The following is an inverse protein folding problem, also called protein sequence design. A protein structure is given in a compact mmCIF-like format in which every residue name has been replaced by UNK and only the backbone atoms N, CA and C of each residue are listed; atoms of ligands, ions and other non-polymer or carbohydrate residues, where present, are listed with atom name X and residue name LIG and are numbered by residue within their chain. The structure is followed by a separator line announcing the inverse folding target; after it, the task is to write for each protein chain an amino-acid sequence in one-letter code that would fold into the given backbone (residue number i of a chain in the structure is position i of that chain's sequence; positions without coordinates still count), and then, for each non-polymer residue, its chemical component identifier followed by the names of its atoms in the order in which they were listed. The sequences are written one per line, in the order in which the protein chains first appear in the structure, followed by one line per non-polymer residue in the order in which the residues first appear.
data_IF_721506361782
#
_entry.id   IF_721506361782
#
_cell.length_a   1.000
_cell.length_b   1.000
_cell.length_c   1.000
_cell.angle_alpha   90.00
_cell.angle_beta   90.00
_cell.angle_gamma   90.00
#
_symmetry.space_group_name_H-M   'P 1'
#
loop_
_entity.id
_entity.type
_entity.pdbx_description
1 polymer ?
#
# COMPACT_ATOMS: atom_id res chain seq x y z
N UNK A 1 -35.51 14.30 24.08
CA UNK A 1 -34.27 14.84 23.49
C UNK A 1 -33.06 13.96 23.17
N UNK A 2 -33.16 13.81 22.14
CA UNK A 2 -32.45 12.38 21.76
C UNK A 2 -30.65 12.87 21.54
N UNK A 3 -30.60 12.50 22.41
CA UNK A 3 -28.58 12.65 23.00
C UNK A 3 -27.77 12.71 21.28
N UNK A 4 -27.25 13.52 20.85
CA UNK A 4 -26.74 13.85 19.73
C UNK A 4 -24.92 12.99 19.76
N UNK A 5 -25.32 11.68 18.75
CA UNK A 5 -24.01 10.71 19.25
C UNK A 5 -23.03 11.01 18.88
N UNK A 6 -21.94 11.87 19.83
CA UNK A 6 -20.65 12.53 19.78
C UNK A 6 -19.84 11.58 18.62
N UNK A 7 -19.63 11.97 17.54
CA UNK A 7 -18.66 11.28 16.43
C UNK A 7 -17.44 10.78 17.10
N UNK A 8 -16.77 9.72 17.25
CA UNK A 8 -15.70 9.77 17.38
C UNK A 8 -14.48 10.10 16.93
N UNK A 9 -12.98 9.85 17.34
CA UNK A 9 -11.37 9.73 16.34
C UNK A 9 -11.70 9.09 15.48
N UNK A 10 -12.10 7.87 15.71
CA UNK A 10 -11.90 6.93 14.85
C UNK A 10 -13.16 6.72 13.70
N UNK A 11 -14.01 7.69 13.66
CA UNK A 11 -15.21 7.59 12.93
C UNK A 11 -14.88 8.69 11.62
N UNK A 12 -14.02 9.66 12.38
CA UNK A 12 -13.51 10.98 11.77
C UNK A 12 -12.08 10.18 11.00
N UNK A 13 -11.45 9.26 11.44
CA UNK A 13 -10.65 8.26 10.65
C UNK A 13 -10.83 7.57 9.78
N UNK A 14 -11.96 6.67 9.60
CA UNK A 14 -12.50 6.00 8.90
C UNK A 14 -12.83 6.96 7.95
N UNK A 15 -13.56 8.05 8.15
CA UNK A 15 -14.15 9.10 6.87
C UNK A 15 -13.23 9.31 6.28
N UNK A 16 -12.24 9.79 6.94
CA UNK A 16 -10.61 10.14 6.23
C UNK A 16 -9.82 9.41 5.53
N UNK A 17 -10.11 7.88 6.10
CA UNK A 17 -9.60 7.07 4.72
C UNK A 17 -11.19 6.58 3.40
N UNK A 18 -11.91 6.68 3.59
CA UNK A 18 -12.81 7.20 2.60
C UNK A 18 -12.44 8.04 1.80
N UNK A 19 -12.52 9.04 2.08
CA UNK A 19 -11.65 10.36 1.31
C UNK A 19 -10.97 9.97 0.52
N UNK A 20 -9.60 9.99 1.18
CA UNK A 20 -8.62 8.89 0.22
C UNK A 20 -8.63 8.37 -0.54
N UNK A 21 -9.34 7.54 -0.26
CA UNK A 21 -9.59 6.36 -1.27
C UNK A 21 -10.27 6.29 -2.60
N UNK A 22 -11.08 7.38 -2.40
CA UNK A 22 -12.04 8.25 -3.42
C UNK A 22 -11.09 9.45 -4.23
N UNK A 23 -10.39 9.70 -3.32
CA UNK A 23 -9.73 11.35 -4.20
C UNK A 23 -8.33 11.14 -3.96
N UNK A 24 -7.61 10.33 -3.05
CA UNK A 24 -6.29 10.54 -3.16
C UNK A 24 -6.07 11.21 -2.06
N UNK A 25 -4.37 11.88 -1.41
CA UNK A 25 -3.58 12.54 -0.86
C UNK A 25 -3.98 13.66 -1.13
N UNK A 26 -3.65 13.55 -2.30
CA UNK A 26 -3.59 15.42 -3.34
C UNK A 26 -4.98 16.45 -3.09
N UNK A 27 -6.00 15.46 -3.57
CA UNK A 27 -7.51 15.75 -3.13
C UNK A 27 -8.09 15.95 -1.90
N UNK A 28 -7.48 15.08 -0.68
CA UNK A 28 -7.78 15.21 0.37
C UNK A 28 -8.01 16.32 1.38
N UNK A 29 -9.02 17.13 1.57
CA UNK A 29 -9.57 18.03 2.16
C UNK A 29 -10.11 17.62 3.34
N UNK A 30 -10.28 18.38 4.82
CA UNK A 30 -11.12 18.09 5.96
C UNK A 30 -12.27 18.90 5.94
N UNK A 31 -12.82 19.51 4.44
CA UNK A 31 -14.01 19.58 4.66
C UNK A 31 -15.16 18.40 4.37
N UNK A 32 -14.60 17.92 3.25
CA UNK A 32 -14.67 16.49 2.75
C UNK A 32 -15.15 15.51 3.33
N UNK A 33 -13.70 15.45 4.59
CA UNK A 33 -13.93 14.74 5.76
C UNK A 33 -15.20 15.21 6.76
N UNK A 34 -15.29 16.22 7.00
CA UNK A 34 -16.03 16.62 7.90
C UNK A 34 -17.41 16.55 7.54
N UNK A 35 -17.68 16.87 5.92
CA UNK A 35 -18.91 16.75 5.86
C UNK A 35 -19.62 15.07 5.68
N UNK A 36 -18.39 13.85 5.42
CA UNK A 36 -18.81 12.69 5.50
C UNK A 36 -19.27 12.04 7.35
N UNK A 37 -19.06 12.81 8.08
CA UNK A 37 -19.16 12.47 9.43
C UNK A 37 -20.50 13.80 10.19
N UNK A 38 -20.56 14.35 9.43
CA UNK A 38 -22.01 15.59 9.80
C UNK A 38 -20.94 16.41 10.61
N UNK A 39 -20.05 16.98 10.63
CA UNK A 39 -18.86 17.67 11.26
C UNK A 39 -18.50 19.15 10.72
N UNK A 40 -18.47 20.49 11.56
CA UNK A 40 -17.81 20.98 10.47
C UNK A 40 -16.36 20.96 10.74
N UNK A 41 -15.93 21.70 9.52
CA UNK A 41 -14.28 21.48 9.39
C UNK A 41 -13.86 22.34 10.84
N UNK A 42 -13.89 22.71 11.77
CA UNK A 42 -13.64 23.52 12.22
C UNK A 42 -13.48 22.51 13.62
N UNK A 43 -14.35 21.74 13.59
CA UNK A 43 -14.53 20.82 14.84
C UNK A 43 -13.87 19.57 14.70
N UNK A 44 -13.39 19.47 13.19
CA UNK A 44 -12.12 18.59 13.03
C UNK A 44 -10.69 18.84 12.98
N UNK A 45 -10.77 20.46 12.67
CA UNK A 45 -9.52 20.49 13.08
C UNK A 45 -9.05 20.87 13.96
N UNK A 46 -9.86 21.34 15.21
CA UNK A 46 -10.11 21.15 16.87
C UNK A 46 -9.08 19.71 17.40
N UNK A 47 -9.50 18.65 16.69
CA UNK A 47 -9.26 17.31 17.24
C UNK A 47 -8.19 17.03 16.47
N UNK A 48 -7.97 17.05 15.30
CA UNK A 48 -6.83 16.77 14.57
C UNK A 48 -5.53 17.71 13.96
N UNK A 49 -5.48 19.42 14.92
CA UNK A 49 -4.74 20.29 14.30
C UNK A 49 -4.96 21.03 13.18
N UNK A 50 -4.60 20.09 12.44
CA UNK A 50 -4.40 20.29 10.32
C UNK A 50 -4.88 19.23 9.83
N UNK A 51 -5.05 19.47 8.77
CA UNK A 51 -5.12 18.88 7.34
C UNK A 51 -3.64 17.95 7.44
N UNK A 52 -2.50 18.41 7.79
CA UNK A 52 -1.60 17.61 7.45
C UNK A 52 -1.20 16.51 8.55
N UNK A 53 -1.93 17.22 9.63
CA UNK A 53 -1.44 15.94 10.89
C UNK A 53 -2.67 14.71 10.37
N UNK A 54 -3.96 15.30 10.09
CA UNK A 54 -4.82 14.49 9.76
C UNK A 54 -4.10 13.09 8.70
N UNK A 55 -3.41 13.56 7.89
CA UNK A 55 -3.26 13.32 6.65
C UNK A 55 -1.69 11.92 7.16
N UNK A 56 -0.74 12.21 7.99
CA UNK A 56 0.13 12.15 8.33
C UNK A 56 -0.37 10.76 9.14
N UNK A 57 -1.47 11.14 9.83
CA UNK A 57 -1.88 10.34 11.12
C UNK A 57 -2.96 9.07 10.49
N UNK A 58 -3.40 9.05 9.23
CA UNK A 58 -3.87 8.44 8.25
C UNK A 58 -2.64 7.14 7.63
N UNK A 59 -1.82 7.95 6.94
CA UNK A 59 -0.85 7.10 6.27
C UNK A 59 0.09 6.36 7.32
N UNK A 60 0.14 6.47 8.81
CA UNK A 60 0.58 6.22 10.12
C UNK A 60 -0.20 4.99 10.12
N UNK A 61 -1.52 4.76 10.07
CA UNK A 61 -2.24 3.65 10.10
C UNK A 61 -1.88 2.91 9.20
N UNK A 62 -2.32 3.39 8.02
CA UNK A 62 -2.32 2.51 6.60
C UNK A 62 -0.63 2.14 6.53
N UNK A 63 0.51 2.22 7.28
CA UNK A 63 1.87 2.09 6.78
C UNK A 63 1.55 0.81 7.72
N UNK A 64 0.74 0.77 9.41
CA UNK A 64 1.09 -0.15 9.87
C UNK A 64 -0.12 -1.23 9.75
N UNK A 65 -0.95 -1.07 9.00
CA UNK A 65 -1.48 -2.35 8.53
C UNK A 65 -1.22 -2.71 7.69
N UNK A 66 -0.48 -2.06 6.60
CA UNK A 66 0.35 -2.65 5.26
C UNK A 66 1.07 -3.83 5.97
N UNK A 67 2.09 -3.51 6.95
CA UNK A 67 3.08 -4.25 7.72
C UNK A 67 2.25 -5.37 8.79
N UNK A 68 1.51 -5.20 9.10
CA UNK A 68 0.96 -6.30 10.17
C UNK A 68 0.34 -7.30 9.09
N UNK A 69 0.13 -7.01 7.99
CA UNK A 69 -0.74 -7.68 7.02
C UNK A 69 0.48 -8.89 6.40
N UNK A 70 1.71 -7.90 6.06
CA UNK A 70 2.59 -8.75 5.33
C UNK A 70 3.40 -9.80 6.79
N UNK A 71 3.07 -9.42 8.23
CA UNK A 71 3.77 -10.22 9.17
C UNK A 71 2.80 -11.49 9.23
N UNK A 72 1.75 -11.87 8.88
CA UNK A 72 0.73 -12.96 8.43
C UNK A 72 1.56 -13.97 7.46
N UNK A 73 2.13 -13.50 5.95
CA UNK A 73 2.61 -13.73 5.10
C UNK A 73 3.77 -14.79 5.27
N UNK A 74 4.31 -16.26 4.80
CA UNK A 74 4.74 -17.37 4.76
C UNK A 74 6.27 -16.60 5.30
N UNK A 75 7.28 -16.97 5.93
CA UNK A 75 8.25 -16.67 6.23
C UNK A 75 9.72 -17.51 6.16
N UNK A 76 9.07 -18.57 4.90
CA UNK A 76 10.20 -19.45 4.45
C UNK A 76 10.58 -19.44 3.50
N UNK A 77 12.22 -19.39 2.99
CA UNK A 77 12.71 -19.41 1.61
C UNK A 77 11.96 -20.27 1.05
N UNK A 78 10.75 -19.61 -0.35
CA UNK A 78 10.56 -20.40 -1.60
C UNK A 78 10.38 -19.48 -2.44
N UNK A 79 9.89 -20.42 -3.80
CA UNK A 79 9.31 -19.57 -4.79
C UNK A 79 7.91 -19.68 -4.97
N UNK A 80 7.32 -20.30 -4.03
CA UNK A 80 5.80 -20.49 -3.71
C UNK A 80 5.28 -19.30 -2.93
N UNK A 81 6.30 -19.46 -1.74
CA UNK A 81 5.78 -17.92 -1.05
C UNK A 81 6.37 -16.64 -1.14
N UNK A 82 7.11 -16.62 -2.31
CA UNK A 82 7.24 -15.29 -3.52
C UNK A 82 6.15 -14.95 -4.41
N UNK A 83 5.36 -16.35 -4.75
CA UNK A 83 4.22 -15.75 -5.39
C UNK A 83 3.06 -15.18 -4.42
N UNK A 84 3.15 -16.14 -3.60
CA UNK A 84 2.16 -15.55 -2.17
C UNK A 84 2.14 -14.37 -1.97
N UNK A 85 3.00 -13.70 -2.01
CA UNK A 85 3.78 -12.33 -1.77
C UNK A 85 3.08 -11.38 -2.98
N UNK A 86 3.69 -11.56 -3.96
CA UNK A 86 3.22 -11.33 -5.42
C UNK A 86 1.64 -11.12 -5.25
N UNK A 87 0.76 -12.20 -5.10
CA UNK A 87 -0.89 -12.13 -5.21
C UNK A 87 -0.86 -11.40 -3.81
N UNK A 88 -0.45 -11.58 -2.70
CA UNK A 88 -0.80 -10.30 -1.84
C UNK A 88 -0.84 -8.57 -1.84
N UNK A 89 0.32 -8.41 -2.95
CA UNK A 89 0.69 -7.20 -3.38
C UNK A 89 -0.58 -6.71 -4.74
N UNK A 90 -1.05 -7.78 -5.62
CA UNK A 90 -2.31 -8.10 -6.12
C UNK A 90 -3.28 -7.62 -5.84
N UNK A 91 -3.31 -8.14 -4.41
CA UNK A 91 -4.94 -8.10 -4.31
C UNK A 91 -4.75 -6.63 -3.51
N UNK A 92 -3.97 -6.25 -3.19
CA UNK A 92 -3.76 -4.45 -2.22
C UNK A 92 -3.37 -3.42 -3.30
N UNK A 93 -2.41 -4.07 -4.48
CA UNK A 93 -2.53 -2.65 -5.80
C UNK A 93 -3.64 -2.12 -6.27
N UNK A 94 -4.17 -2.01 -5.80
CA UNK A 94 -5.06 -0.62 -6.10
C UNK A 94 -5.95 -1.29 -7.33
N UNK A 95 -7.84 -0.81 -7.24
CA UNK A 95 -8.18 -0.93 -8.10
C UNK A 95 -7.73 0.36 -9.58
N UNK A 96 -7.99 -0.30 -10.13
CA UNK A 96 -7.11 0.18 -11.74
C UNK A 96 -7.86 1.64 -11.83
N UNK A 97 -8.98 2.11 -11.74
CA UNK A 97 -9.03 3.36 -11.58
C UNK A 97 -8.50 4.67 -10.79
N UNK A 98 -7.64 4.00 -9.59
CA UNK A 98 -6.87 4.65 -8.37
C UNK A 98 -5.54 4.78 -8.68
N UNK A 99 -5.07 3.99 -9.29
CA UNK A 99 -3.70 4.09 -9.79
C UNK A 99 -2.57 5.19 -10.52
N UNK A 100 -3.68 6.21 -11.06
CA UNK A 100 -2.87 7.38 -11.58
C UNK A 100 -3.14 8.68 -10.47
N UNK A 101 -3.90 8.33 -9.36
CA UNK A 101 -4.07 8.79 -8.46
C UNK A 101 -2.87 8.20 -7.53
N UNK A 102 -2.38 6.99 -7.02
CA UNK A 102 -1.64 6.53 -6.34
C UNK A 102 -0.06 6.97 -6.53
N UNK A 103 0.33 6.86 -8.06
CA UNK A 103 1.37 7.71 -8.33
C UNK A 103 1.41 9.21 -8.64
N UNK A 104 0.26 9.88 -8.16
CA UNK A 104 0.16 11.49 -8.21
C UNK A 104 0.28 11.60 -6.84
N UNK A 105 0.02 10.68 -5.63
CA UNK A 105 -0.21 10.60 -4.36
C UNK A 105 1.59 10.35 -3.59
N UNK A 106 2.02 9.15 -4.29
CA UNK A 106 3.57 8.68 -4.22
C UNK A 106 4.54 9.59 -4.43
N UNK A 107 4.41 10.84 -5.72
CA UNK A 107 5.39 11.59 -6.43
C UNK A 107 4.74 12.59 -4.87
N UNK A 108 3.95 13.41 -4.33
CA UNK A 108 2.93 14.40 -3.40
C UNK A 108 3.24 14.22 -2.14
N UNK A 109 3.89 12.78 -1.80
CA UNK A 109 4.37 12.54 -1.05
C UNK A 109 5.42 12.46 -0.59
N UNK A 110 6.27 12.09 -1.30
CA UNK A 110 7.59 12.66 -1.47
C UNK A 110 8.98 13.72 -1.69
N UNK A 111 7.56 14.92 -1.67
CA UNK A 111 7.76 16.14 -0.96
C UNK A 111 7.78 16.59 0.43
N UNK A 112 7.13 15.69 0.72
CA UNK A 112 6.56 16.10 2.32
C UNK A 112 7.26 15.01 3.34
N UNK A 113 8.10 15.63 4.07
CA UNK A 113 9.47 14.89 4.70
C UNK A 113 8.43 13.97 5.88
N UNK A 114 7.34 14.36 6.34
CA UNK A 114 6.70 13.28 7.37
C UNK A 114 6.36 12.23 6.62
N UNK A 115 5.43 12.17 5.20
CA UNK A 115 4.66 11.44 4.16
C UNK A 115 6.25 10.71 3.72
N UNK A 116 7.16 11.14 3.40
CA UNK A 116 8.12 10.58 2.68
C UNK A 116 8.97 9.50 3.09
N UNK A 117 9.09 9.54 5.07
CA UNK A 117 9.60 9.06 6.08
C UNK A 117 8.68 7.61 5.99
N UNK A 118 7.42 7.85 5.71
CA UNK A 118 5.83 6.70 6.00
C UNK A 118 5.98 5.71 4.81
N UNK A 119 6.30 6.66 3.51
CA UNK A 119 6.58 6.36 2.01
C UNK A 119 7.85 4.75 2.62
N UNK A 120 8.80 5.22 2.79
CA UNK A 120 10.23 4.68 3.21
C UNK A 120 9.72 3.30 4.20
N UNK A 121 9.25 3.89 5.05
CA UNK A 121 8.92 2.68 5.99
C UNK A 121 7.92 1.91 5.44
N UNK A 122 7.02 1.80 4.68
CA UNK A 122 5.96 1.11 3.83
C UNK A 122 7.22 0.30 2.95
N UNK A 123 8.35 0.97 2.34
CA UNK A 123 9.11 0.33 1.30
C UNK A 123 10.35 -0.67 2.00
N UNK A 124 10.41 -0.37 3.77
CA UNK A 124 10.93 -1.06 4.15
C UNK A 124 10.37 -2.55 4.85
N UNK A 125 9.41 -2.23 5.03
CA UNK A 125 8.77 -3.46 5.64
C UNK A 125 8.38 -4.20 4.18
N UNK A 126 8.25 -4.01 3.37
CA UNK A 126 7.33 -4.72 1.71
C UNK A 126 8.98 -5.48 1.98
N UNK A 127 10.28 -4.92 1.42
CA UNK A 127 11.71 -5.38 1.52
C UNK A 127 11.99 -6.63 2.31
N UNK A 128 11.82 -5.84 3.69
CA UNK A 128 11.82 -7.32 4.98
C UNK A 128 11.20 -8.53 4.52
N UNK A 129 10.19 -8.03 4.14
CA UNK A 129 8.73 -9.60 3.65
C UNK A 129 9.65 -10.31 2.61
N UNK A 130 10.32 -9.47 1.62
CA UNK A 130 10.29 -9.66 0.45
C UNK A 130 11.80 -11.23 0.91
N UNK A 131 12.95 -10.35 2.05
CA UNK A 131 13.64 -11.36 2.17
C UNK A 131 13.74 -12.37 2.64
N UNK A 132 12.45 -12.23 3.70
CA UNK A 132 12.38 -13.66 4.53
C UNK A 132 11.79 -14.60 3.60
N UNK A 133 11.32 -14.38 2.27
CA UNK A 133 10.68 -15.53 1.49
C UNK A 133 11.79 -15.65 0.17
N UNK A 134 12.65 -14.92 -0.02
CA UNK A 134 13.97 -14.73 -0.85
C UNK A 134 14.56 -16.48 -0.75
N UNK A 135 14.47 -17.73 -1.63
CA UNK A 135 15.57 -18.45 -2.02
C UNK A 135 16.89 -18.53 -1.76
N UNK A 136 18.17 -19.18 -1.82
CA UNK A 136 19.56 -18.52 -1.90
C UNK A 136 19.19 -18.34 -3.61
N UNK A 137 20.10 -17.12 -4.24
CA UNK A 137 20.30 -17.18 -5.80
C UNK A 137 22.09 -16.78 -5.95
N UNK A 138 22.40 -17.38 -7.18
CA UNK A 138 23.13 -16.61 -7.60
C UNK A 138 24.24 -14.92 -7.42
N UNK A 139 23.10 -14.95 -7.58
CA UNK A 139 23.86 -13.36 -7.14
C UNK A 139 23.30 -13.01 -5.12
N UNK A 140 23.32 -13.90 -4.69
CA UNK A 140 23.24 -13.35 -3.50
C UNK A 140 21.96 -13.28 -3.01
N UNK A 141 21.42 -13.38 -1.37
CA UNK A 141 19.91 -13.23 -1.46
C UNK A 141 19.60 -11.51 -1.13
N UNK A 142 20.20 -10.52 -0.79
CA UNK A 142 20.28 -9.08 -0.54
C UNK A 142 19.68 -8.59 -2.46
N UNK A 143 20.66 -9.19 -2.99
CA UNK A 143 20.72 -8.25 -4.31
C UNK A 143 19.31 -9.09 -5.10
N UNK A 144 18.68 -10.39 -4.79
CA UNK A 144 18.36 -11.23 -5.41
C UNK A 144 16.56 -10.31 -4.99
N UNK A 145 16.58 -10.46 -3.60
CA UNK A 145 15.54 -9.54 -2.21
C UNK A 145 15.37 -7.90 -3.27
N UNK A 146 16.28 -6.82 -3.74
CA UNK A 146 16.23 -5.71 -4.53
C UNK A 146 15.80 -6.24 -5.81
N UNK A 147 16.45 -7.11 -6.76
CA UNK A 147 15.91 -7.27 -7.77
C UNK A 147 13.82 -7.77 -7.65
N UNK A 148 13.77 -8.57 -6.93
CA UNK A 148 12.56 -8.70 -6.59
C UNK A 148 11.53 -7.81 -6.67
N UNK A 149 12.36 -6.85 -5.52
CA UNK A 149 11.37 -5.76 -5.17
C UNK A 149 11.40 -4.72 -6.40
N UNK A 150 12.34 -4.32 -7.11
CA UNK A 150 11.69 -3.49 -8.36
C UNK A 150 11.23 -4.52 -9.42
N UNK A 151 11.39 -5.44 -9.41
CA UNK A 151 10.54 -6.76 -10.27
C UNK A 151 8.87 -6.21 -9.86
N UNK A 152 8.33 -6.09 -8.69
CA UNK A 152 7.19 -6.19 -8.27
C UNK A 152 6.60 -4.29 -8.58
N UNK A 153 8.02 -3.79 -8.20
CA UNK A 153 7.39 -2.36 -8.77
C UNK A 153 7.36 -1.78 -10.08
N UNK A 154 7.57 -2.53 -11.10
CA UNK A 154 7.51 -2.67 -12.34
C UNK A 154 6.44 -3.12 -12.89
N UNK A 155 5.75 -3.97 -11.94
CA UNK A 155 5.09 -4.91 -12.07
C UNK A 155 2.98 -3.90 -12.10
N UNK A 156 3.52 -3.41 -10.89
CA UNK A 156 2.50 -1.82 -10.80
C UNK A 156 2.61 -1.19 -12.28
N UNK A 157 3.66 -0.35 -12.41
CA UNK A 157 3.48 0.01 -13.60
C UNK A 157 3.26 -0.37 -14.63
N UNK A 158 3.61 -1.48 -14.91
CA UNK A 158 2.95 -2.15 -16.01
C UNK A 158 1.21 -2.68 -16.31
N UNK A 159 1.08 -2.83 -15.06
CA UNK A 159 -0.61 -2.94 -14.84
C UNK A 159 -1.22 -1.73 -15.13
N UNK A 160 -0.85 -1.04 -15.00
CA UNK A 160 -1.32 0.44 -15.74
C UNK A 160 -1.88 0.64 -17.22
N UNK A 161 -0.65 0.28 -18.03
CA UNK A 161 -1.04 -0.26 -19.44
C UNK A 161 -1.42 -1.06 -19.90
N UNK A 162 -2.29 -2.33 -19.57
CA UNK A 162 -2.79 -3.43 -20.23
C UNK A 162 -4.04 -3.55 -19.69
N UNK A 163 -4.62 -3.96 -20.17
CA UNK A 163 -6.41 -4.15 -20.40
C UNK A 163 -6.80 -5.62 -19.16
N UNK A 164 -5.74 -6.20 -18.25
CA UNK A 164 -6.37 -7.25 -17.54
C UNK A 164 -6.64 -6.51 -16.43
N UNK A 165 -7.92 -7.41 -16.26
CA UNK A 165 -8.88 -7.17 -15.22
C UNK A 165 -8.72 -7.58 -13.76
N UNK A 166 -7.99 -9.00 -13.28
CA UNK A 166 -7.22 -9.26 -12.77
C UNK A 166 -6.13 -9.18 -11.68
N UNK A 167 -5.55 -8.07 -10.81
CA UNK A 167 -4.55 -7.56 -10.55
C UNK A 167 -3.51 -8.77 -9.74
N UNK A 168 -4.44 -9.90 -8.89
CA UNK A 168 -3.66 -10.94 -8.20
C UNK A 168 -3.32 -11.53 -9.31
N UNK A 169 -4.22 -12.10 -9.87
CA UNK A 169 -3.73 -13.10 -11.09
C UNK A 169 -2.35 -12.17 -12.45
N UNK A 170 -2.15 -10.96 -12.51
CA UNK A 170 -1.33 -10.41 -13.49
C UNK A 170 -0.11 -10.14 -12.27
N UNK A 171 0.34 -10.19 -11.28
CA UNK A 171 1.15 -9.98 -10.53
C UNK A 171 1.59 -11.27 -10.07
N UNK A 172 0.61 -12.28 -9.95
CA UNK A 172 1.28 -14.11 -9.89
C UNK A 172 1.92 -14.62 -11.38
N UNK A 173 1.39 -14.01 -12.28
CA UNK A 173 1.85 -14.94 -13.67
C UNK A 173 3.34 -13.43 -14.18
N UNK A 174 3.66 -13.04 -14.06
CA UNK A 174 4.33 -11.83 -14.06
C UNK A 174 5.61 -12.29 -12.75
N UNK A 175 5.16 -12.53 -11.50
CA UNK A 175 6.31 -13.23 -10.98
C UNK A 175 6.98 -14.61 -11.33
N UNK A 176 5.64 -15.43 -12.18
CA UNK A 176 5.99 -16.90 -12.49
C UNK A 176 7.08 -16.59 -13.42
N UNK A 177 7.19 -15.43 -14.54
CA UNK A 177 8.05 -15.58 -15.11
C UNK A 177 9.29 -14.67 -14.94
N UNK A 178 9.03 -14.15 -13.92
CA UNK A 178 10.55 -13.91 -12.95
C UNK A 178 11.25 -15.25 -12.54
N UNK A 179 10.51 -15.53 -11.69
CA UNK A 179 10.79 -16.52 -11.32
C UNK A 179 11.71 -18.06 -12.14
N UNK A 180 10.88 -17.68 -13.29
CA UNK A 180 11.72 -18.57 -13.96
C UNK A 180 13.09 -17.86 -14.89
N UNK A 181 13.30 -16.99 -15.05
CA UNK A 181 14.22 -16.07 -15.16
C UNK A 181 15.40 -16.65 -14.64
N UNK A 182 15.32 -16.52 -13.31
CA UNK A 182 15.51 -16.27 -12.04
C UNK A 182 16.56 -17.83 -11.65
N UNK A 183 15.63 -18.54 -11.74
CA UNK A 183 15.93 -19.89 -12.35
C UNK A 183 15.78 -20.54 -10.34
N UNK A 184 14.24 -20.14 -10.06
CA UNK A 184 14.23 -20.29 -8.72
C UNK A 184 13.07 -21.48 -8.54
N UNK A 185 12.88 -22.24 -8.63
CA UNK A 185 11.73 -24.02 -8.56
C UNK A 185 10.70 -22.79 -7.88
N UNK A 186 8.78 -23.38 -8.24
CA UNK A 186 7.83 -22.98 -7.68
C UNK A 186 7.24 -24.10 -8.14
N UNK A 187 5.81 -24.88 -7.61
CA UNK A 187 5.05 -25.33 -8.12
C UNK A 187 3.96 -24.34 -9.37
N UNK A 188 4.16 -25.56 -10.24
CA UNK A 188 3.21 -25.19 -11.44
C UNK A 188 1.69 -25.84 -10.68
N UNK A 189 0.75 -24.86 -10.35
CA UNK A 189 -0.56 -25.49 -9.68
C UNK A 189 -1.51 -24.44 -10.95
#
# INVERSE_FOLDING_TARGET
MARTQSVSDDQILAAARSVFERRGLHDFTLTDVAAEVGLSRAAVILRFDSTHALKVLLMTKLVEEFSRALDVLPKSPSGDNLLELAAFIGRHAVNRGSLPAFFANYAANMEDSDLATLEKKRGEALHAAILRVMPATRIGHAAAATAFSAHLTGTIMNWVAVEETDSQAFFVQRTRDWLRLAGIPFKNH
#
